data_IF_861559120339
#
_entry.id   IF_861559120339
#
_cell.length_a   1.000
_cell.length_b   1.000
_cell.length_c   1.000
_cell.angle_alpha   90.00
_cell.angle_beta   90.00
_cell.angle_gamma   90.00
#
_symmetry.space_group_name_H-M   'P 1'
#
loop_
_entity.id
_entity.type
_entity.pdbx_description
1 polymer ?
#
# COMPACT_ATOMS: atom_id res chain seq x y z
N UNK A 1 26.25 -10.58 1.24
CA UNK A 1 26.74 -10.97 2.42
C UNK A 1 25.71 -11.52 2.79
N UNK A 2 25.51 -12.31 3.60
CA UNK A 2 24.31 -13.13 4.27
C UNK A 2 24.39 -12.57 6.02
N UNK A 3 23.57 -11.24 6.00
CA UNK A 3 23.31 -11.01 7.08
C UNK A 3 22.78 -11.80 7.86
N UNK A 4 23.24 -12.85 9.12
CA UNK A 4 22.45 -12.96 10.11
C UNK A 4 21.39 -11.65 11.04
N UNK A 5 20.37 -11.13 10.30
CA UNK A 5 19.30 -10.35 10.75
C UNK A 5 18.25 -11.24 11.89
N UNK A 6 18.20 -12.03 11.27
CA UNK A 6 17.11 -12.99 12.18
C UNK A 6 17.82 -13.09 13.78
N UNK A 7 19.00 -12.92 14.35
CA UNK A 7 19.42 -13.02 15.35
C UNK A 7 18.69 -11.44 16.14
N UNK A 8 18.00 -10.57 15.85
CA UNK A 8 17.43 -9.52 16.40
C UNK A 8 15.98 -9.59 16.58
N UNK A 9 15.95 -11.25 16.37
CA UNK A 9 14.37 -11.44 17.07
C UNK A 9 14.02 -12.70 17.76
N UNK A 10 15.53 -12.76 18.34
CA UNK A 10 15.07 -14.17 19.26
C UNK A 10 14.84 -15.24 18.54
N UNK A 11 15.71 -16.20 18.51
CA UNK A 11 15.57 -16.97 17.53
C UNK A 11 14.53 -18.19 17.72
N UNK A 12 14.50 -18.61 19.21
CA UNK A 12 13.97 -19.48 19.95
C UNK A 12 12.50 -19.05 19.63
N UNK A 13 11.95 -17.57 19.79
CA UNK A 13 10.52 -17.18 19.46
C UNK A 13 9.99 -16.88 18.28
N UNK A 14 11.30 -16.58 17.26
CA UNK A 14 11.13 -16.55 15.72
C UNK A 14 10.56 -17.83 15.02
N UNK A 15 9.16 -17.76 14.34
CA UNK A 15 8.75 -19.06 13.39
C UNK A 15 9.37 -18.57 12.00
N UNK A 16 9.00 -17.35 11.68
CA UNK A 16 9.52 -16.91 10.01
C UNK A 16 9.86 -15.72 10.34
N UNK A 17 10.75 -15.07 9.17
CA UNK A 17 11.32 -13.85 8.93
C UNK A 17 11.42 -13.92 7.14
N UNK A 18 10.43 -13.05 6.85
CA UNK A 18 10.52 -12.93 5.20
C UNK A 18 10.59 -11.49 5.18
N UNK A 19 11.12 -11.54 3.71
CA UNK A 19 11.21 -10.08 3.10
C UNK A 19 10.47 -9.96 1.95
N UNK A 20 9.68 -8.71 1.53
CA UNK A 20 8.91 -8.81 0.35
C UNK A 20 9.11 -7.56 0.11
N UNK A 21 8.31 -7.39 -0.99
CA UNK A 21 8.35 -6.05 -1.85
C UNK A 21 9.03 -6.23 -3.30
N UNK A 22 9.78 -5.20 -4.07
CA UNK A 22 10.00 -5.16 -5.16
C UNK A 22 11.11 -5.55 -5.53
N UNK A 23 12.28 -5.77 -4.32
CA UNK A 23 13.42 -6.67 -4.52
C UNK A 23 13.51 -6.97 -2.84
N UNK A 24 13.15 -8.50 -2.45
CA UNK A 24 12.78 -9.21 -1.67
C UNK A 24 14.79 -9.56 -1.09
N UNK A 25 15.22 -9.63 -2.27
CA UNK A 25 16.68 -10.31 -2.31
C UNK A 25 17.65 -9.02 -1.27
N UNK A 26 17.41 -8.01 -1.48
CA UNK A 26 17.95 -6.68 -0.94
C UNK A 26 16.90 -6.42 0.15
N UNK A 27 17.73 -7.34 1.74
CA UNK A 27 16.72 -7.42 2.79
C UNK A 27 17.02 -5.75 3.38
N UNK A 28 17.55 -4.55 2.94
CA UNK A 28 17.90 -3.34 3.34
C UNK A 28 16.50 -2.16 2.65
N UNK A 29 16.55 -2.74 1.52
CA UNK A 29 15.20 -1.86 0.90
C UNK A 29 14.38 -2.69 0.67
N UNK A 30 13.74 -3.76 1.69
CA UNK A 30 12.31 -4.55 1.04
C UNK A 30 11.98 -3.96 2.74
N UNK A 31 10.51 -4.42 2.84
CA UNK A 31 10.13 -4.44 4.04
C UNK A 31 10.13 -6.30 4.69
N UNK A 32 9.96 -6.51 6.25
CA UNK A 32 10.32 -7.37 6.37
C UNK A 32 9.12 -7.75 7.83
N UNK A 33 8.75 -9.13 7.74
CA UNK A 33 7.64 -9.00 8.50
C UNK A 33 8.23 -10.68 9.12
N UNK A 34 7.83 -10.22 10.15
CA UNK A 34 8.40 -11.84 11.36
C UNK A 34 7.17 -12.29 12.26
N UNK A 35 7.32 -13.12 12.04
CA UNK A 35 6.18 -14.03 12.70
C UNK A 35 6.71 -15.17 13.91
N UNK A 36 6.16 -14.62 15.04
CA UNK A 36 6.82 -14.85 16.43
C UNK A 36 5.54 -16.10 17.31
N UNK A 37 6.28 -16.91 17.67
CA UNK A 37 5.48 -17.68 18.78
C UNK A 37 4.90 -16.74 19.98
N UNK A 38 5.28 -15.93 20.44
CA UNK A 38 4.65 -14.94 21.32
C UNK A 38 5.27 -13.37 21.12
N UNK A 39 4.09 -12.32 20.63
CA UNK A 39 4.48 -10.65 20.58
C UNK A 39 4.33 -10.53 21.83
N UNK A 40 5.32 -9.97 22.63
CA UNK A 40 5.45 -9.41 23.70
C UNK A 40 5.98 -7.99 23.86
N UNK A 41 5.92 -7.05 25.12
CA UNK A 41 7.24 -5.55 24.64
C UNK A 41 8.24 -5.85 24.34
N UNK A 42 8.67 -6.85 25.54
CA UNK A 42 10.08 -7.29 25.39
C UNK A 42 10.64 -7.94 24.23
N UNK A 43 10.12 -8.70 23.73
CA UNK A 43 10.16 -9.36 22.31
C UNK A 43 10.24 -8.00 21.25
N UNK A 44 8.76 -7.09 20.99
CA UNK A 44 9.43 -6.27 20.59
C UNK A 44 10.53 -5.36 20.21
N UNK A 45 11.12 -4.54 21.68
CA UNK A 45 12.23 -4.03 22.08
C UNK A 45 13.21 -4.57 21.78
N UNK A 46 13.34 -5.72 21.59
CA UNK A 46 15.15 -6.35 21.17
C UNK A 46 14.97 -6.00 19.41
N UNK A 47 13.87 -6.21 19.01
CA UNK A 47 13.97 -5.50 17.13
C UNK A 47 14.92 -4.13 16.75
N UNK A 48 14.66 -3.24 17.82
CA UNK A 48 15.02 -1.90 17.64
C UNK A 48 16.14 -1.63 17.53
N UNK A 49 17.22 -2.97 17.68
CA UNK A 49 18.82 -2.82 17.43
C UNK A 49 18.95 -2.99 15.87
N UNK A 50 17.86 -3.85 15.00
CA UNK A 50 17.90 -3.63 13.56
C UNK A 50 17.52 -2.66 13.11
N UNK A 51 18.42 -1.89 12.18
CA UNK A 51 18.05 -0.52 11.71
C UNK A 51 18.00 -1.03 10.22
N UNK A 52 16.51 -1.23 10.07
CA UNK A 52 15.53 -1.55 9.44
C UNK A 52 14.75 -0.36 9.24
N UNK A 53 13.81 -0.03 8.11
CA UNK A 53 13.40 1.11 8.11
C UNK A 53 11.83 0.61 8.31
N UNK A 54 11.12 -0.56 7.89
CA UNK A 54 10.10 -1.45 7.99
C UNK A 54 9.69 -2.82 8.17
N UNK A 55 9.38 -3.00 9.47
CA UNK A 55 9.25 -4.59 10.01
C UNK A 55 7.83 -4.57 11.12
N UNK A 56 7.33 -5.91 10.33
CA UNK A 56 5.52 -6.26 10.59
C UNK A 56 6.49 -7.52 11.76
N UNK A 57 5.61 -6.90 12.87
CA UNK A 57 5.78 -8.09 13.90
C UNK A 57 4.39 -8.75 14.12
N UNK A 58 4.14 -9.79 13.85
CA UNK A 58 3.04 -10.46 14.54
C UNK A 58 3.30 -12.25 15.16
N UNK A 59 2.50 -12.15 15.89
CA UNK A 59 2.06 -13.83 16.21
C UNK A 59 1.79 -14.62 14.89
N UNK A 60 1.66 -16.30 15.14
CA UNK A 60 1.70 -16.79 13.93
C UNK A 60 -0.20 -16.89 14.34
N UNK A 61 -0.84 -16.87 15.38
CA UNK A 61 -2.20 -16.43 15.02
C UNK A 61 -2.79 -15.48 14.89
N UNK A 62 -1.82 -13.92 15.00
CA UNK A 62 -2.37 -13.11 14.12
C UNK A 62 -2.25 -12.29 12.82
N UNK A 63 -1.46 -13.46 12.38
CA UNK A 63 -0.82 -13.45 10.69
C UNK A 63 -2.26 -14.02 10.45
N UNK A 64 -2.82 -15.42 10.24
CA UNK A 64 -3.88 -16.31 10.07
C UNK A 64 -4.79 -15.58 9.98
N UNK A 65 -5.34 -15.37 11.36
CA UNK A 65 -6.53 -14.37 11.83
C UNK A 65 -6.71 -13.10 11.11
N UNK A 66 -5.71 -12.63 10.02
CA UNK A 66 -6.15 -11.22 9.41
C UNK A 66 -5.97 -11.05 8.22
N UNK A 67 -5.71 -12.39 7.65
CA UNK A 67 -6.01 -12.58 5.93
C UNK A 67 -6.96 -11.97 5.32
N UNK A 68 -8.62 -11.95 5.97
CA UNK A 68 -9.82 -11.33 5.57
C UNK A 68 -9.24 -10.26 6.07
N UNK A 69 -8.79 -9.29 7.05
CA UNK A 69 -8.71 -7.74 7.31
C UNK A 69 -7.71 -6.89 6.19
N UNK A 70 -6.64 -7.42 6.07
CA UNK A 70 -5.23 -7.24 5.27
C UNK A 70 -4.90 -7.82 4.08
N UNK A 71 -5.98 -8.12 2.72
CA UNK A 71 -5.59 -9.16 2.11
C UNK A 71 -5.00 -8.15 0.57
N UNK A 72 -5.14 -6.48 0.67
CA UNK A 72 -3.93 -6.04 -0.09
C UNK A 72 -2.24 -6.31 0.17
N UNK A 73 -2.13 -6.00 1.58
CA UNK A 73 -0.88 -5.99 1.97
C UNK A 73 -0.37 -8.14 1.99
N UNK A 74 -1.51 -8.95 1.90
CA UNK A 74 -1.09 -10.25 1.99
C UNK A 74 -0.68 -10.90 0.36
N UNK A 75 -1.66 -10.37 -0.78
CA UNK A 75 -0.91 -9.94 -2.07
C UNK A 75 0.05 -9.52 -1.92
N UNK A 76 0.58 -8.48 -1.60
CA UNK A 76 1.68 -7.78 -2.07
C UNK A 76 3.23 -8.51 -1.60
N UNK A 77 2.96 -9.74 -0.47
CA UNK A 77 3.76 -10.11 -0.04
C UNK A 77 3.74 -11.72 -0.57
N UNK A 78 2.82 -12.12 -1.04
CA UNK A 78 2.59 -12.96 -2.24
C UNK A 78 3.24 -13.24 -3.39
N UNK A 79 3.10 -11.46 -4.35
CA UNK A 79 3.28 -11.50 -5.23
C UNK A 79 4.85 -11.64 -5.48
N UNK A 80 5.90 -10.81 -4.46
CA UNK A 80 7.47 -10.57 -4.33
C UNK A 80 8.21 -11.24 -3.30
N UNK A 81 8.18 -12.20 -2.58
CA UNK A 81 8.84 -12.33 -1.19
C UNK A 81 10.12 -13.22 -1.29
N UNK A 82 10.72 -13.45 0.32
CA UNK A 82 11.66 -14.58 0.28
C UNK A 82 11.73 -14.72 1.58
N UNK A 83 11.79 -15.79 1.84
CA UNK A 83 12.18 -16.75 3.34
C UNK A 83 13.73 -16.44 4.18
N UNK A 84 14.04 -15.32 4.26
CA UNK A 84 15.30 -15.08 5.32
C UNK A 84 15.05 -16.40 6.25
N UNK A 85 13.85 -16.85 7.44
CA UNK A 85 14.66 -17.61 8.05
C UNK A 85 13.38 -18.64 8.29
N UNK A 86 13.10 -19.25 8.76
CA UNK A 86 12.09 -20.59 9.36
C UNK A 86 11.28 -20.91 8.31
N UNK A 87 10.11 -20.97 8.38
CA UNK A 87 8.97 -21.89 8.17
C UNK A 87 7.87 -20.49 6.63
N UNK A 88 7.73 -21.12 6.07
CA UNK A 88 7.23 -20.03 4.64
C UNK A 88 5.72 -19.96 5.20
N UNK A 89 5.32 -19.56 5.78
CA UNK A 89 4.01 -19.28 6.27
C UNK A 89 2.72 -18.79 5.00
N UNK A 90 3.36 -17.97 4.27
CA UNK A 90 3.11 -17.41 3.14
C UNK A 90 2.55 -18.01 1.77
N UNK A 91 3.19 -19.46 2.07
CA UNK A 91 2.92 -20.18 0.74
C UNK A 91 1.37 -21.22 1.02
N UNK A 92 1.03 -21.15 2.48
CA UNK A 92 0.04 -21.93 2.96
C UNK A 92 -1.24 -21.30 2.85
N UNK A 93 -1.13 -19.65 2.91
CA UNK A 93 -2.40 -18.38 2.74
C UNK A 93 -3.22 -18.47 1.05
N UNK A 94 -4.30 -18.33 1.31
CA UNK A 94 -5.44 -18.83 0.43
C UNK A 94 -6.21 -17.63 0.71
N UNK A 95 -6.24 -16.19 -0.26
CA UNK A 95 -6.87 -14.99 -0.41
C UNK A 95 -8.36 -14.86 -0.79
N UNK A 96 -9.23 -14.39 -0.50
CA UNK A 96 -10.46 -14.50 -0.67
C UNK A 96 -10.35 -13.34 -1.58
N UNK A 97 -10.56 -13.25 -2.69
CA UNK A 97 -11.19 -11.89 -3.35
C UNK A 97 -12.39 -11.34 -3.72
N UNK A 98 -12.81 -11.89 -2.67
CA UNK A 98 -14.13 -11.34 -1.80
C UNK A 98 -13.37 -10.07 -0.91
N UNK A 99 -13.17 -10.86 -0.08
CA UNK A 99 -12.15 -9.75 1.17
C UNK A 99 -11.06 -8.54 0.29
N UNK A 100 -10.68 -9.32 -0.53
CA UNK A 100 -9.45 -8.01 -1.37
C UNK A 100 -10.20 -6.96 -1.94
N UNK A 101 -11.51 -7.28 -2.69
CA UNK A 101 -12.25 -6.25 -3.03
C UNK A 101 -12.78 -5.54 -1.86
N UNK A 102 -13.45 -6.00 -1.21
CA UNK A 102 -14.16 -5.09 0.00
C UNK A 102 -13.19 -4.15 0.42
N UNK A 103 -11.67 -4.86 0.93
CA UNK A 103 -10.67 -3.91 1.07
C UNK A 103 -10.37 -2.43 0.14
N UNK A 104 -10.31 -3.07 -1.47
CA UNK A 104 -10.28 -2.17 -2.11
C UNK A 104 -11.17 -0.60 -1.97
N UNK A 105 -12.25 -1.38 -2.05
CA UNK A 105 -13.71 -0.27 -1.87
C UNK A 105 -13.50 0.95 -0.68
N UNK A 106 -12.81 -0.46 1.17
CA UNK A 106 -13.13 0.23 1.41
C UNK A 106 -12.18 1.70 1.56
N UNK A 107 -11.08 1.21 1.02
CA UNK A 107 -9.75 2.38 1.03
C UNK A 107 -9.95 3.83 0.01
N UNK A 108 -10.70 3.25 -1.11
CA UNK A 108 -10.69 4.27 -2.21
C UNK A 108 -12.32 5.50 -1.22
N UNK A 109 -13.20 4.93 -0.70
CA UNK A 109 -13.98 5.67 -0.66
C UNK A 109 -13.89 6.31 1.15
N UNK A 110 -12.72 5.90 1.98
CA UNK A 110 -11.84 6.20 3.09
C UNK A 110 -11.14 7.70 2.06
N UNK A 111 -10.55 7.17 1.23
CA UNK A 111 -9.90 8.56 0.53
C UNK A 111 -10.70 9.66 0.26
N UNK A 112 -11.76 9.14 -0.21
CA UNK A 112 -12.75 10.23 -0.90
C UNK A 112 -12.94 11.02 0.30
N UNK A 113 -13.23 10.19 1.33
CA UNK A 113 -13.94 11.13 2.34
C UNK A 113 -12.77 11.89 3.10
N UNK A 114 -11.49 11.85 3.05
CA UNK A 114 -10.73 12.63 3.62
C UNK A 114 -10.09 13.57 2.68
N UNK A 115 -10.51 13.66 1.10
CA UNK A 115 -10.39 14.41 0.21
C UNK A 115 -11.21 15.50 0.76
N UNK A 116 -12.69 14.79 0.62
CA UNK A 116 -13.92 15.66 0.85
C UNK A 116 -13.54 16.87 1.79
N UNK A 117 -13.19 16.31 3.07
CA UNK A 117 -12.74 17.22 4.36
C UNK A 117 -11.55 18.10 4.17
N UNK A 118 -10.23 17.57 3.02
CA UNK A 118 -9.81 18.72 2.69
C UNK A 118 -10.12 19.51 2.30
N UNK A 119 -10.87 19.42 1.12
CA UNK A 119 -11.78 20.79 0.32
C UNK A 119 -12.48 21.27 1.01
N UNK A 120 -13.22 21.43 1.85
CA UNK A 120 -14.09 21.54 2.98
C UNK A 120 -12.69 22.68 3.62
N UNK A 121 -11.77 22.67 4.16
CA UNK A 121 -11.23 23.10 4.97
C UNK A 121 -10.20 23.83 4.47
N UNK A 122 -9.87 23.67 2.87
CA UNK A 122 -8.76 24.40 2.29
C UNK A 122 -8.87 25.96 2.45
N UNK A 123 -8.02 26.48 2.87
CA UNK A 123 -8.14 27.96 3.11
C UNK A 123 -8.31 28.28 4.80
N UNK A 124 -8.15 27.62 5.23
CA UNK A 124 -8.37 27.49 6.94
C UNK A 124 -6.75 27.23 7.51
N UNK A 125 -5.98 26.51 7.03
CA UNK A 125 -4.90 26.03 7.23
C UNK A 125 -3.82 25.45 6.25
N UNK A 126 -3.02 26.14 6.11
CA UNK A 126 -1.83 25.89 4.35
C UNK A 126 -1.34 24.74 5.25
N UNK A 127 -0.61 24.04 6.03
CA UNK A 127 0.34 23.33 6.75
C UNK A 127 -0.65 21.70 6.78
N UNK A 128 -2.29 21.67 7.00
CA UNK A 128 -2.73 20.50 6.86
C UNK A 128 -3.06 20.06 5.84
N UNK A 129 -3.01 20.80 4.60
CA UNK A 129 -3.67 20.84 3.22
C UNK A 129 -1.85 19.61 2.36
N UNK A 130 -0.74 20.00 3.21
CA UNK A 130 0.00 19.33 2.42
C UNK A 130 0.81 18.16 2.62
N UNK A 131 0.53 17.71 3.94
CA UNK A 131 0.70 16.49 4.82
C UNK A 131 -0.51 15.44 4.02
N UNK A 132 -2.07 16.03 4.31
CA UNK A 132 -2.80 15.20 3.82
C UNK A 132 -2.52 14.93 2.26
N UNK A 133 -2.06 15.88 1.17
CA UNK A 133 -1.89 15.43 -0.28
C UNK A 133 -0.41 14.26 -0.11
N UNK A 134 0.37 14.00 0.70
CA UNK A 134 1.66 13.56 0.32
C UNK A 134 0.73 11.93 1.02
N UNK A 135 0.03 12.20 2.01
CA UNK A 135 -0.78 10.64 3.02
C UNK A 135 -1.71 10.13 1.41
N UNK A 136 -2.34 10.54 0.57
CA UNK A 136 -3.41 10.46 0.00
C UNK A 136 -2.47 9.91 -1.11
N UNK A 137 -1.61 10.84 -1.69
CA UNK A 137 -0.79 10.34 -3.41
C UNK A 137 -0.17 9.08 -3.07
N UNK A 138 0.80 8.74 -1.48
CA UNK A 138 1.02 7.50 -1.39
C UNK A 138 0.23 6.44 -1.25
N UNK A 139 -1.27 6.29 -0.84
CA UNK A 139 -2.30 5.57 -0.61
C UNK A 139 -2.43 5.51 -2.05
N UNK A 140 -2.98 6.31 -3.05
CA UNK A 140 -3.36 6.51 -4.18
C UNK A 140 -2.58 5.28 -5.22
N UNK A 141 -1.41 5.55 -5.21
CA UNK A 141 0.04 4.59 -5.85
C UNK A 141 -0.55 3.23 -5.39
N UNK A 142 -0.64 2.90 -4.11
CA UNK A 142 -0.69 0.96 -3.82
C UNK A 142 -2.13 1.11 -4.74
N UNK A 143 -3.28 1.94 -4.25
CA UNK A 143 -4.58 1.60 -4.93
C UNK A 143 -4.57 1.59 -6.07
N UNK A 144 -3.91 2.19 -7.09
CA UNK A 144 -3.92 1.91 -8.58
C UNK A 144 -3.41 0.94 -8.66
N UNK A 145 -2.04 0.01 -8.49
CA UNK A 145 -1.65 -1.25 -8.60
C UNK A 145 -2.35 -2.00 -8.41
N UNK A 146 -3.32 -1.64 -7.02
CA UNK A 146 -4.11 -3.48 -6.99
C UNK A 146 -5.32 -2.80 -7.26
N UNK A 147 -6.34 -1.82 -7.81
CA UNK A 147 -7.33 -2.04 -8.56
C UNK A 147 -6.90 -2.12 -10.11
N UNK A 148 -5.72 -2.06 -10.50
CA UNK A 148 -5.40 -2.50 -11.87
C UNK A 148 -5.11 -4.06 -11.71
N UNK A 149 -4.29 -4.57 -10.34
CA UNK A 149 -4.24 -6.19 -10.26
C UNK A 149 -5.66 -6.91 -10.11
N UNK A 150 -6.88 -6.10 -9.56
CA UNK A 150 -8.05 -6.92 -9.72
C UNK A 150 -8.76 -7.43 -11.03
N UNK A 151 -8.11 -6.25 -11.53
CA UNK A 151 -8.72 -6.07 -13.28
C UNK A 151 -8.23 -7.26 -14.24
N UNK A 152 -7.08 -8.38 -13.31
CA UNK A 152 -7.01 -9.42 -14.79
C UNK A 152 -6.79 -9.29 -15.77
N UNK A 153 -5.88 -8.15 -16.62
CA UNK A 153 -5.34 -8.08 -17.38
C UNK A 153 -4.02 -7.95 -16.96
N UNK A 154 -3.52 -8.46 -15.61
CA UNK A 154 -2.11 -8.75 -15.70
C UNK A 154 -1.68 -10.11 -15.20
N UNK A 155 -0.98 -10.52 -16.40
CA UNK A 155 -0.15 -11.75 -16.45
C UNK A 155 0.83 -11.89 -14.87
N UNK A 156 1.31 -10.45 -14.49
CA UNK A 156 2.14 -10.42 -13.05
C UNK A 156 1.85 -8.91 -12.33
N UNK A 157 1.94 -8.66 -11.25
CA UNK A 157 1.48 -7.36 -10.05
C UNK A 157 3.21 -6.46 -10.60
N UNK A 158 2.52 -5.49 -10.80
CA UNK A 158 3.31 -4.32 -11.08
C UNK A 158 3.71 -3.14 -10.08
N UNK A 159 4.83 -2.83 -9.70
CA UNK A 159 4.96 -2.16 -8.63
C UNK A 159 5.05 -0.79 -8.89
N UNK A 160 5.48 -0.43 -10.64
CA UNK A 160 5.11 0.81 -11.18
C UNK A 160 3.75 1.32 -11.14
N UNK A 161 3.27 2.32 -10.61
CA UNK A 161 2.16 3.19 -10.45
C UNK A 161 1.90 3.68 -11.76
N UNK A 162 2.46 4.39 -12.62
CA UNK A 162 2.23 4.64 -13.39
C UNK A 162 2.13 3.60 -14.94
N UNK A 163 2.19 2.60 -14.65
CA UNK A 163 2.14 1.56 -15.58
C UNK A 163 0.95 1.30 -15.05
N UNK A 164 0.38 1.19 -14.08
CA UNK A 164 -0.78 1.00 -13.30
C UNK A 164 -1.99 1.52 -13.84
N UNK A 165 -1.45 2.83 -13.74
CA UNK A 165 -2.56 4.01 -14.48
C UNK A 165 -2.90 3.91 -15.90
N UNK A 166 -1.57 3.59 -17.01
CA UNK A 166 -2.08 3.43 -17.62
C UNK A 166 -2.83 2.28 -18.21
N UNK A 167 -2.67 1.27 -18.01
CA UNK A 167 -3.67 -0.01 -17.77
C UNK A 167 -5.21 0.61 -17.41
N UNK A 168 -5.16 0.71 -16.24
CA UNK A 168 -6.46 1.32 -15.62
C UNK A 168 -7.55 2.11 -16.74
N UNK A 169 -6.48 3.26 -17.61
CA UNK A 169 -7.42 3.52 -18.52
C UNK A 169 -7.36 2.77 -19.49
N UNK A 170 -6.86 2.16 -20.16
CA UNK A 170 -6.92 1.43 -20.95
C UNK A 170 -8.49 0.21 -20.86
N UNK A 171 -8.40 -0.12 -19.47
CA UNK A 171 -9.11 -1.07 -19.43
C UNK A 171 -10.69 -0.54 -18.99
N UNK A 172 -10.70 0.67 -18.28
CA UNK A 172 -12.04 1.82 -17.80
C UNK A 172 -12.24 2.58 -18.71
N UNK A 173 -11.93 2.45 -20.41
CA UNK A 173 -11.93 3.41 -21.33
C UNK A 173 -12.31 5.05 -20.86
N UNK A 174 -11.42 5.34 -19.20
CA UNK A 174 -11.46 6.02 -18.85
C UNK A 174 -10.04 6.71 -18.33
N UNK A 175 -9.56 7.73 -19.08
CA UNK A 175 -8.42 8.73 -19.22
C UNK A 175 -8.00 8.93 -18.00
N UNK A 176 -6.89 8.08 -17.43
CA UNK A 176 -6.75 8.91 -15.93
C UNK A 176 -5.35 9.94 -16.06
N UNK A 177 -5.01 10.50 -17.08
CA UNK A 177 -4.22 11.43 -17.30
C UNK A 177 -4.38 12.52 -15.97
N UNK A 178 -5.75 12.62 -15.85
CA UNK A 178 -5.54 13.89 -14.57
C UNK A 178 -4.61 13.55 -13.56
N UNK A 179 -5.05 11.94 -12.91
CA UNK A 179 -4.24 11.57 -12.05
C UNK A 179 -2.77 11.33 -12.19
N UNK A 180 -2.60 11.09 -13.19
CA UNK A 180 -0.92 10.95 -13.43
C UNK A 180 0.12 12.26 -13.20
N UNK A 181 -0.93 13.65 -14.19
CA UNK A 181 -0.41 14.48 -13.92
C UNK A 181 -0.59 15.72 -12.89
N UNK A 182 -1.09 15.00 -11.74
CA UNK A 182 -1.24 15.44 -10.39
C UNK A 182 -0.23 14.35 -9.32
N UNK A 183 -0.22 13.15 -9.66
CA UNK A 183 0.70 12.55 -8.76
C UNK A 183 2.33 12.94 -9.01
N UNK A 184 2.50 13.88 -10.49
CA UNK A 184 3.49 14.31 -10.78
C UNK A 184 3.78 15.31 -10.53
N UNK A 185 2.85 16.07 -10.60
CA UNK A 185 3.04 18.17 -10.17
C UNK A 185 3.33 17.84 -8.56
N UNK A 186 2.87 17.16 -7.84
CA UNK A 186 3.41 16.97 -6.31
C UNK A 186 4.46 16.30 -6.41
N UNK A 187 5.37 15.21 -6.35
CA UNK A 187 6.81 14.29 -6.77
C UNK A 187 7.06 15.27 -7.09
N UNK A 188 7.25 16.26 -8.12
CA UNK A 188 7.88 17.69 -8.72
C UNK A 188 7.96 18.61 -7.33
N UNK A 189 6.73 18.56 -6.46
CA UNK A 189 6.68 19.77 -5.11
C UNK A 189 5.86 21.02 -6.00
N UNK A 190 5.71 20.93 -7.30
CA UNK A 190 5.32 22.15 -7.74
C UNK A 190 3.89 22.70 -7.01
N UNK A 191 3.36 21.57 -6.55
CA UNK A 191 1.74 21.89 -5.97
C UNK A 191 1.95 22.74 -4.57
N UNK A 192 3.43 23.22 -4.46
CA UNK A 192 3.28 24.53 -2.84
C UNK A 192 3.39 25.71 -3.31
N UNK A 193 3.84 25.65 -5.16
CA UNK A 193 3.86 27.37 -6.06
C UNK A 193 2.42 27.26 -6.44
N UNK A 194 1.23 26.61 -6.48
CA UNK A 194 0.06 26.93 -7.33
C UNK A 194 -0.74 27.63 -6.48
N UNK A 195 -1.74 28.85 -7.33
CA UNK A 195 -2.01 29.90 -6.71
C UNK A 195 -3.52 28.91 -5.98
N UNK A 196 -4.50 29.87 -5.29
CA UNK A 196 -5.27 28.89 -4.08
C UNK A 196 -6.46 28.67 -5.67
N UNK A 197 -6.70 28.69 -7.15
CA UNK A 197 -7.36 28.51 -7.80
C UNK A 197 -6.51 27.47 -8.40
N UNK A 198 -5.45 27.41 -8.78
CA UNK A 198 -5.00 25.88 -9.44
C UNK A 198 -4.62 24.82 -8.01
N UNK A 199 -4.92 25.22 -7.16
CA UNK A 199 -4.81 24.43 -6.18
C UNK A 199 -6.18 23.54 -6.05
N UNK A 200 -7.41 24.58 -5.94
CA UNK A 200 -8.93 23.90 -6.01
C UNK A 200 -9.06 23.17 -7.42
N UNK A 201 -8.77 23.48 -8.20
CA UNK A 201 -8.65 23.27 -9.98
C UNK A 201 -8.05 21.57 -9.37
N UNK A 202 -7.27 21.52 -8.61
CA UNK A 202 -6.69 19.83 -8.71
C UNK A 202 -7.10 19.33 -7.98
N UNK A 203 -7.49 19.70 -6.80
CA UNK A 203 -8.16 19.01 -6.00
C UNK A 203 -9.59 18.63 -6.57
N UNK A 204 -10.25 19.77 -7.42
CA UNK A 204 -11.55 18.96 -7.67
C UNK A 204 -11.43 17.68 -8.89
N UNK A 205 -10.17 17.75 -9.76
CA UNK A 205 -9.98 17.16 -10.38
C UNK A 205 -9.17 15.58 -9.99
N UNK A 206 -8.63 15.56 -9.00
CA UNK A 206 -8.01 14.70 -8.12
C UNK A 206 -9.57 13.79 -7.25
N UNK A 207 -10.82 14.54 -7.06
CA UNK A 207 -11.52 14.04 -6.43
C UNK A 207 -12.46 12.91 -7.43
N UNK A 208 -12.14 13.57 -8.81
CA UNK A 208 -12.83 12.69 -9.77
C UNK A 208 -12.40 11.59 -10.41
N UNK A 209 -10.73 11.49 -10.42
CA UNK A 209 -10.22 10.76 -10.44
C UNK A 209 -10.33 9.71 -9.02
N UNK A 210 -10.56 9.76 -7.86
CA UNK A 210 -10.83 8.99 -6.78
C UNK A 210 -12.43 8.12 -6.80
N UNK A 211 -13.54 8.93 -7.97
CA UNK A 211 -15.14 8.59 -7.88
C UNK A 211 -14.77 7.56 -9.44
N UNK A 212 -14.10 7.97 -9.95
CA UNK A 212 -13.88 7.06 -11.39
C UNK A 212 -12.95 5.31 -10.90
N UNK A 213 -11.87 5.58 -9.91
CA UNK A 213 -11.54 4.42 -9.57
C UNK A 213 -12.80 3.96 -8.68
N UNK A 214 -13.38 4.38 -7.51
CA UNK A 214 -14.39 3.52 -7.40
C UNK A 214 -15.27 3.19 -7.54
N UNK A 215 -15.57 3.57 -8.75
CA UNK A 215 -16.80 3.14 -9.94
C UNK A 215 -16.35 1.88 -10.57
N UNK A 216 -14.95 1.86 -10.70
CA UNK A 216 -14.23 1.06 -11.70
C UNK A 216 -14.50 -0.50 -10.13
N UNK A 217 -13.86 -0.08 -9.07
CA UNK A 217 -13.97 -1.10 -8.11
C UNK A 217 -15.58 -1.93 -7.85
N UNK A 218 -16.41 -0.75 -7.85
CA UNK A 218 -18.03 -0.98 -7.65
C UNK A 218 -18.11 -2.35 -9.03
N UNK A 219 -17.58 -2.10 -10.04
CA UNK A 219 -17.71 -2.67 -11.43
C UNK A 219 -17.36 -4.06 -11.16
N UNK A 220 -16.36 -5.21 -9.84
CA UNK A 220 -16.63 -5.51 -10.04
C UNK A 220 -17.13 -6.46 -8.95
N UNK A 221 -17.99 -7.71 -9.78
CA UNK A 221 -19.58 -8.39 -8.95
C UNK A 221 -18.70 -9.22 -7.64
N UNK A 222 -19.64 -9.86 -6.92
CA UNK A 222 -19.33 -10.32 -5.50
C UNK A 222 -19.59 -11.69 -5.53
#
# INVERSE_FOLDING_TARGET
MNLEIEKFFNKDNLISLISYGKDPGDVFSSTLVAIMQSVDVHSIEKTKKLKHKDVVIMSKEEFFNSIDVFPIEFITMKHSYKVIFGEDVLSEIDIDMKNYRHQLEYEVRSKKQILTRAIREFGSTSRFTAKIMDDILNQLKILVIHIAHLSQELKSFEYDYMVAIHRLSEVSGKGMETLTNLLYSIEQNKYKDYSKGQKLQFLSELLQDIKDLQGYVDSFEA
#
